data_IF_442785472354
#
_entry.id   IF_442785472354
#
_cell.length_a   1.000
_cell.length_b   1.000
_cell.length_c   1.000
_cell.angle_alpha   90.00
_cell.angle_beta   90.00
_cell.angle_gamma   90.00
#
_symmetry.space_group_name_H-M   'P 1'
#
loop_
_entity.id
_entity.type
_entity.pdbx_description
1 polymer ?
#
# COMPACT_ATOMS: atom_id res chain seq x y z
N UNK A 1 10.33 -6.13 -8.42
CA UNK A 1 9.48 -7.16 -8.63
C UNK A 1 8.70 -6.57 -9.80
N UNK A 2 8.88 -7.47 -10.92
CA UNK A 2 8.24 -7.41 -12.25
C UNK A 2 6.91 -7.06 -12.54
N UNK A 3 6.68 -5.44 -13.16
CA UNK A 3 5.22 -5.43 -13.33
C UNK A 3 5.20 -6.12 -14.51
N UNK A 4 4.69 -6.88 -14.59
CA UNK A 4 4.84 -8.20 -15.75
C UNK A 4 2.94 -7.78 -16.41
N UNK A 5 2.98 -7.75 -17.53
CA UNK A 5 1.38 -7.51 -18.22
C UNK A 5 0.76 -6.32 -18.61
N UNK A 6 -0.36 -6.55 -19.51
CA UNK A 6 -0.90 -5.42 -20.34
C UNK A 6 -1.03 -4.05 -19.18
N UNK A 7 -1.23 -3.08 -19.25
CA UNK A 7 -1.37 -1.98 -18.48
C UNK A 7 -0.31 -1.59 -17.57
N UNK A 8 0.65 -2.49 -17.11
CA UNK A 8 1.51 -1.71 -16.21
C UNK A 8 2.28 -0.55 -16.33
N UNK A 9 2.59 -0.09 -17.85
CA UNK A 9 3.08 0.95 -18.19
C UNK A 9 2.22 2.39 -17.02
N UNK A 10 0.70 2.28 -17.17
CA UNK A 10 -0.28 3.46 -16.46
C UNK A 10 0.02 3.28 -14.91
N UNK A 11 0.85 1.89 -14.71
CA UNK A 11 0.68 1.90 -12.97
C UNK A 11 1.66 2.71 -12.26
N UNK A 12 1.14 2.83 -11.04
CA UNK A 12 2.09 3.81 -10.04
C UNK A 12 3.50 3.45 -10.54
N UNK A 13 4.39 5.02 -10.12
CA UNK A 13 5.68 4.73 -9.29
C UNK A 13 5.84 4.24 -7.97
N UNK A 14 6.06 3.20 -7.58
CA UNK A 14 6.31 2.93 -5.97
C UNK A 14 6.36 4.20 -5.19
N UNK A 15 7.95 5.25 -5.23
CA UNK A 15 8.26 5.73 -4.77
C UNK A 15 7.63 7.40 -4.57
N UNK A 16 5.95 7.78 -6.02
CA UNK A 16 5.60 8.77 -6.26
C UNK A 16 4.44 8.24 -5.32
N UNK A 17 3.88 7.11 -5.41
CA UNK A 17 2.47 6.38 -4.25
C UNK A 17 2.81 6.23 -3.21
N UNK A 18 4.54 6.32 -2.48
CA UNK A 18 4.30 6.12 -1.61
C UNK A 18 4.78 7.64 -0.76
N UNK A 19 4.70 8.98 -1.83
CA UNK A 19 4.84 10.22 -1.25
C UNK A 19 3.72 10.75 -0.78
N UNK A 20 2.96 10.43 -2.35
CA UNK A 20 1.22 10.53 -2.15
C UNK A 20 0.11 10.29 -1.30
N UNK A 21 0.82 8.85 -0.68
CA UNK A 21 -0.32 8.72 0.49
C UNK A 21 0.45 8.59 1.67
N UNK A 22 1.70 8.77 2.04
CA UNK A 22 2.29 8.70 3.13
C UNK A 22 2.90 7.18 3.38
N UNK A 23 2.99 6.69 2.10
CA UNK A 23 3.12 5.51 2.69
C UNK A 23 4.82 5.00 2.86
N UNK A 24 5.37 4.00 3.46
CA UNK A 24 6.42 3.40 3.05
C UNK A 24 6.74 3.24 1.16
N UNK A 25 8.24 3.23 1.14
CA UNK A 25 7.98 2.31 0.08
C UNK A 25 8.01 1.09 -0.24
N UNK A 26 7.92 0.29 1.08
CA UNK A 26 7.92 -1.02 0.83
C UNK A 26 6.18 -1.25 0.63
N UNK A 27 5.47 -1.12 1.71
CA UNK A 27 4.25 -0.43 1.72
C UNK A 27 3.58 -0.47 0.52
N UNK A 28 3.96 0.40 -0.65
CA UNK A 28 3.68 1.13 -1.43
C UNK A 28 3.70 0.24 -3.13
N UNK A 29 4.29 -0.70 -2.31
CA UNK A 29 4.57 -1.95 -3.20
C UNK A 29 3.85 -2.58 -3.30
N UNK A 30 3.50 -3.08 -1.97
CA UNK A 30 2.49 -4.09 -1.92
C UNK A 30 1.29 -3.49 -2.23
N UNK A 31 0.83 -2.17 -1.70
CA UNK A 31 -0.57 -1.93 -2.41
C UNK A 31 -0.72 -1.97 -4.02
N UNK A 32 0.28 -1.67 -4.67
CA UNK A 32 0.31 -1.76 -5.78
C UNK A 32 0.38 -3.02 -6.61
N UNK A 33 0.86 -3.76 -6.00
CA UNK A 33 1.29 -5.76 -6.42
C UNK A 33 0.16 -6.15 -6.06
N UNK A 34 -1.06 -5.46 -4.98
CA UNK A 34 -1.88 -6.38 -4.69
C UNK A 34 -3.16 -5.66 -5.51
N UNK A 35 -3.38 -4.48 -5.75
CA UNK A 35 -4.29 -4.26 -6.52
C UNK A 35 -3.98 -4.28 -7.83
N UNK A 36 -3.05 -4.66 -8.82
CA UNK A 36 -2.79 -4.13 -9.83
C UNK A 36 -2.43 -3.10 -10.46
N UNK A 37 -1.78 -2.77 -11.73
CA UNK A 37 -1.57 -1.59 -12.32
C UNK A 37 -2.42 -0.23 -12.55
N UNK A 38 -4.08 -0.85 -12.01
CA UNK A 38 -5.38 0.78 -11.72
C UNK A 38 -5.32 1.38 -10.73
N UNK A 39 -4.27 2.34 -11.37
CA UNK A 39 -4.20 4.26 -10.07
C UNK A 39 -4.95 4.65 -9.66
N UNK A 40 -6.87 4.19 -10.03
CA UNK A 40 -7.97 4.33 -8.88
C UNK A 40 -7.92 3.32 -8.34
N UNK A 41 -7.66 2.35 -8.22
CA UNK A 41 -8.08 0.98 -7.43
C UNK A 41 -6.72 1.17 -5.95
N UNK A 42 -5.48 2.17 -6.77
CA UNK A 42 -5.00 1.89 -5.83
C UNK A 42 -4.52 3.05 -4.74
N UNK A 43 -5.16 4.28 -5.39
CA UNK A 43 -5.97 5.57 -4.48
C UNK A 43 -6.88 4.76 -3.61
N UNK A 44 -8.11 3.97 -3.66
CA UNK A 44 -8.87 3.75 -3.05
C UNK A 44 -8.28 2.63 -1.92
N UNK A 45 -7.64 1.52 -2.11
CA UNK A 45 -6.84 0.62 -1.07
C UNK A 45 -5.66 1.58 -0.53
N UNK A 46 -5.08 2.69 -0.31
CA UNK A 46 -4.09 2.95 0.27
C UNK A 46 -4.80 3.99 1.91
N UNK A 47 -5.93 4.56 1.59
CA UNK A 47 -6.62 4.84 2.95
C UNK A 47 -6.42 3.90 4.12
N UNK A 48 -7.21 2.83 3.53
CA UNK A 48 -8.26 1.57 4.22
C UNK A 48 -6.82 0.81 4.75
N UNK A 49 -5.72 0.52 4.01
CA UNK A 49 -4.31 0.16 4.35
C UNK A 49 -3.60 0.79 5.44
N UNK A 50 -3.46 1.87 5.37
CA UNK A 50 -2.94 2.76 6.38
C UNK A 50 -3.86 2.18 7.67
N UNK A 51 -5.64 2.76 7.49
CA UNK A 51 -6.27 2.41 8.67
C UNK A 51 -5.58 1.04 8.96
N UNK A 52 -5.91 0.11 8.59
CA UNK A 52 -5.70 -1.60 8.99
C UNK A 52 -4.42 -1.34 9.67
N UNK A 53 -3.28 -0.93 9.21
CA UNK A 53 -1.93 -1.12 10.06
C UNK A 53 -1.88 0.08 11.58
N UNK A 54 -2.63 0.72 11.01
CA UNK A 54 -3.36 1.43 12.77
C UNK A 54 -4.00 0.35 13.65
N UNK A 55 -4.64 0.05 13.14
CA UNK A 55 -5.12 -0.65 13.79
C UNK A 55 -5.12 -2.36 14.14
N UNK A 56 -3.77 -2.62 13.52
CA UNK A 56 -2.84 -3.77 13.61
C UNK A 56 -1.73 -3.06 14.64
N UNK A 57 -1.70 -2.21 15.10
CA UNK A 57 -0.08 -1.73 16.10
C UNK A 57 -1.39 -1.36 17.33
N UNK A 58 -2.47 -0.99 17.42
CA UNK A 58 -3.35 -0.81 18.39
C UNK A 58 -3.03 -2.33 18.87
N UNK A 59 -3.98 -3.06 18.25
CA UNK A 59 -3.95 -4.60 19.08
C UNK A 59 -2.68 -5.48 19.18
N UNK A 60 -1.58 -5.20 18.91
CA UNK A 60 -0.36 -5.27 18.87
C UNK A 60 -0.08 -4.83 20.62
N UNK A 61 0.01 -3.66 20.22
CA UNK A 61 -0.17 -2.92 22.29
C UNK A 61 -0.71 -3.76 23.00
N UNK A 62 -2.04 -3.46 23.08
CA UNK A 62 -3.02 -4.31 23.94
C UNK A 62 -2.85 -5.82 24.13
N UNK A 63 -1.69 -6.28 23.41
CA UNK A 63 -1.32 -7.78 24.03
C UNK A 63 -0.22 -8.17 24.05
N UNK A 64 0.94 -7.22 24.52
CA UNK A 64 2.04 -6.99 25.18
C UNK A 64 1.65 -7.26 26.68
N UNK A 65 2.11 -9.02 26.83
CA UNK A 65 2.11 -9.01 28.80
C UNK A 65 3.05 -8.10 29.35
N UNK A 66 2.68 -7.08 30.36
CA UNK A 66 3.52 -6.29 31.67
C UNK A 66 3.91 -7.52 31.95
#
# INVERSE_FOLDING_TARGET
MLKTGPGWERAYEPLEFAQKHGLTLKQAETVIHTNGPSKYKCDLAAPIFLKALKDLAKNRENRSPG
#
